data_IF_417242759959
#
_entry.id   IF_417242759959
#
_cell.length_a   1.000
_cell.length_b   1.000
_cell.length_c   1.000
_cell.angle_alpha   90.00
_cell.angle_beta   90.00
_cell.angle_gamma   90.00
#
_symmetry.space_group_name_H-M   'P 1'
#
loop_
_entity.id
_entity.type
_entity.pdbx_description
1 polymer ?
#
# COMPACT_ATOMS: atom_id res chain seq x y z
N UNK A 1 -15.23 1.01 -1.27
CA UNK A 1 -15.33 2.22 -0.58
C UNK A 1 -14.78 3.32 -1.78
N UNK A 2 -15.22 4.63 -1.40
CA UNK A 2 -14.53 5.58 -2.15
C UNK A 2 -13.74 6.49 -1.10
N UNK A 3 -13.08 6.97 -1.54
CA UNK A 3 -12.12 8.14 -0.73
C UNK A 3 -11.98 9.06 -1.47
N UNK A 4 -12.19 10.46 -1.09
CA UNK A 4 -11.52 11.54 -2.04
C UNK A 4 -10.08 11.99 -1.18
N UNK A 5 -9.19 12.43 -2.02
CA UNK A 5 -8.14 12.68 -1.26
C UNK A 5 -8.01 14.56 -1.66
N UNK A 6 -7.77 15.50 -1.32
CA UNK A 6 -6.79 17.01 -1.65
C UNK A 6 -5.45 16.84 -1.93
N UNK A 7 -5.11 16.01 -2.51
CA UNK A 7 -3.50 16.20 -3.16
C UNK A 7 -3.88 15.18 -4.58
N UNK A 8 -2.18 15.34 -5.07
CA UNK A 8 -2.09 14.41 -6.60
C UNK A 8 -2.05 13.11 -6.21
N UNK A 9 -2.18 12.97 -6.98
CA UNK A 9 -2.65 11.14 -7.38
C UNK A 9 -1.48 10.77 -7.19
N UNK A 10 -0.18 10.77 -7.87
CA UNK A 10 1.56 10.40 -7.12
C UNK A 10 1.32 10.31 -5.73
N UNK A 11 0.99 11.19 -4.99
CA UNK A 11 1.55 11.01 -3.45
C UNK A 11 0.76 10.01 -2.89
N UNK A 12 -0.73 9.35 -3.29
CA UNK A 12 -1.53 8.24 -3.02
C UNK A 12 -0.69 6.83 -3.28
N UNK A 13 0.16 6.93 -4.53
CA UNK A 13 0.66 5.88 -4.90
C UNK A 13 1.79 5.83 -4.50
N UNK A 14 2.25 6.87 -4.02
CA UNK A 14 4.10 6.52 -3.25
C UNK A 14 3.94 5.83 -1.80
N UNK A 15 2.83 5.86 -0.91
CA UNK A 15 2.30 5.61 -0.05
C UNK A 15 2.51 3.82 -0.46
N UNK A 16 1.43 3.50 -1.11
CA UNK A 16 2.01 2.05 -1.77
C UNK A 16 3.35 1.33 -1.47
N UNK A 17 4.07 2.25 -2.07
CA UNK A 17 5.88 1.52 -2.91
C UNK A 17 6.66 2.36 -1.76
N UNK A 18 6.00 3.29 -0.20
CA UNK A 18 6.77 2.91 0.44
C UNK A 18 6.29 2.22 1.78
N UNK A 19 7.14 0.64 1.89
CA UNK A 19 7.02 -0.10 2.94
C UNK A 19 7.24 0.23 4.23
N UNK A 20 8.14 1.45 4.32
CA UNK A 20 8.50 1.86 5.68
C UNK A 20 7.33 2.82 6.35
N UNK A 21 6.97 3.62 5.50
CA UNK A 21 6.05 4.54 6.17
C UNK A 21 4.92 3.55 7.48
N UNK A 22 4.88 2.34 6.98
CA UNK A 22 3.89 1.21 7.66
C UNK A 22 4.39 1.22 9.09
N UNK A 23 5.77 1.12 9.26
CA UNK A 23 6.02 0.77 10.44
C UNK A 23 6.50 2.15 11.57
N UNK A 24 6.41 3.24 10.57
CA UNK A 24 6.56 4.32 11.53
C UNK A 24 4.98 5.16 11.78
N UNK A 25 4.36 5.30 10.53
CA UNK A 25 2.83 5.76 10.46
C UNK A 25 2.09 4.83 11.53
N UNK A 26 2.15 3.05 10.88
CA UNK A 26 0.68 2.75 11.68
C UNK A 26 1.45 1.85 12.82
N UNK A 27 2.29 1.69 12.91
CA UNK A 27 3.26 1.43 14.06
C UNK A 27 3.72 2.25 15.36
N UNK A 28 4.33 3.27 14.78
CA UNK A 28 4.71 4.00 15.97
C UNK A 28 3.81 5.39 15.90
N UNK A 29 3.97 6.26 15.27
CA UNK A 29 3.25 7.47 15.23
C UNK A 29 2.15 7.54 16.09
N UNK A 30 1.06 7.00 15.66
CA UNK A 30 -0.24 6.46 16.02
C UNK A 30 -0.54 5.25 16.93
N UNK A 31 0.68 4.77 17.56
CA UNK A 31 0.39 3.34 18.15
C UNK A 31 0.13 2.25 16.88
N UNK A 32 0.40 1.27 17.51
CA UNK A 32 -0.32 0.14 16.73
C UNK A 32 -1.83 -0.21 16.16
N UNK A 33 -1.50 0.61 14.83
CA UNK A 33 -2.95 0.68 13.96
C UNK A 33 -3.79 -1.17 13.45
N UNK A 34 -2.87 -1.59 12.86
CA UNK A 34 -3.65 -2.52 12.31
C UNK A 34 -3.19 -3.79 12.96
N UNK A 35 -2.15 -4.59 13.56
CA UNK A 35 -1.16 -5.27 13.50
C UNK A 35 0.10 -5.42 14.44
N UNK A 36 0.91 -5.72 15.59
CA UNK A 36 1.93 -5.83 15.92
C UNK A 36 2.80 -5.89 14.65
N UNK A 37 2.72 -6.22 14.11
CA UNK A 37 3.99 -6.76 12.58
C UNK A 37 4.05 -5.78 11.84
N UNK A 38 3.19 -4.58 11.38
CA UNK A 38 3.65 -3.49 11.37
C UNK A 38 4.90 -2.59 11.61
N UNK A 39 4.61 -2.79 13.15
CA UNK A 39 5.59 -2.19 13.94
C UNK A 39 7.19 -2.50 13.97
N UNK A 40 7.40 -3.67 13.34
CA UNK A 40 9.06 -3.77 13.10
C UNK A 40 9.32 -3.38 11.75
N UNK A 41 10.23 -3.17 11.33
CA UNK A 41 10.98 -2.69 10.50
C UNK A 41 11.70 -3.60 9.37
N UNK A 42 11.31 -4.08 8.27
CA UNK A 42 11.74 -5.65 7.62
C UNK A 42 12.79 -5.48 6.47
N UNK A 43 13.61 -6.28 5.66
CA UNK A 43 14.27 -6.38 4.60
C UNK A 43 13.44 -5.82 3.59
N UNK A 44 13.83 -4.83 2.80
CA UNK A 44 13.28 -4.69 1.56
C UNK A 44 13.85 -5.13 0.29
N UNK A 45 12.66 -5.73 -0.50
CA UNK A 45 13.51 -5.61 -1.89
C UNK A 45 12.08 -5.16 -3.05
N UNK A 46 12.49 -4.69 -4.07
CA UNK A 46 11.60 -4.33 -5.17
C UNK A 46 11.75 -4.81 -6.51
N UNK A 47 10.79 -5.48 -7.27
CA UNK A 47 10.70 -5.56 -8.60
C UNK A 47 10.18 -4.81 -9.62
N UNK A 48 10.83 -5.31 -10.84
CA UNK A 48 10.06 -4.34 -12.01
C UNK A 48 9.67 -5.63 -13.00
N UNK A 49 8.40 -5.49 -13.42
CA UNK A 49 7.82 -6.72 -14.04
C UNK A 49 7.07 -5.02 -15.50
N UNK A 50 8.07 -5.21 -16.29
CA UNK A 50 6.99 -4.18 -17.07
C UNK A 50 5.96 -2.96 -16.90
N UNK A 51 4.83 -3.18 -16.77
CA UNK A 51 3.61 -1.85 -15.82
C UNK A 51 4.34 -2.56 -14.24
N UNK A 52 4.69 -3.47 -13.94
CA UNK A 52 3.97 -4.17 -12.79
C UNK A 52 5.49 -3.64 -11.76
N UNK A 53 5.16 -3.06 -10.42
CA UNK A 53 6.33 -2.86 -9.60
C UNK A 53 5.82 -3.80 -8.24
N UNK A 54 6.59 -4.51 -7.81
CA UNK A 54 6.53 -4.91 -6.51
C UNK A 54 7.17 -4.20 -5.74
N UNK A 55 6.61 -4.02 -4.38
CA UNK A 55 7.56 -4.23 -2.89
C UNK A 55 6.82 -5.31 -2.35
N UNK A 56 8.33 -5.68 -1.67
CA UNK A 56 8.32 -6.86 -0.42
C UNK A 56 8.79 -6.20 0.66
N UNK A 57 8.34 -6.53 1.70
CA UNK A 57 8.91 -6.71 2.74
C UNK A 57 8.74 -7.84 3.62
N UNK A 58 9.94 -8.14 3.93
CA UNK A 58 10.31 -9.33 4.86
C UNK A 58 10.19 -9.26 6.97
N UNK A 59 9.82 -9.46 7.19
CA UNK A 59 10.15 -8.90 8.72
C UNK A 59 9.59 -10.41 9.61
N UNK A 60 10.72 -9.91 10.84
CA UNK A 60 10.17 -11.02 11.47
C UNK A 60 9.45 -10.34 13.29
N UNK A 61 8.88 -11.12 13.16
CA UNK A 61 7.20 -10.87 13.72
C UNK A 61 7.53 -12.24 15.23
N UNK A 62 8.27 -12.62 16.31
CA UNK A 62 8.41 -13.51 17.28
C UNK A 62 8.94 -14.56 16.47
N UNK A 63 8.29 -15.49 16.75
CA UNK A 63 8.85 -16.98 15.98
C UNK A 63 7.96 -16.92 13.97
N UNK A 64 8.01 -16.09 13.84
CA UNK A 64 7.10 -15.96 12.51
C UNK A 64 7.91 -15.10 11.73
N UNK A 65 8.07 -15.44 10.43
CA UNK A 65 8.76 -14.47 9.30
C UNK A 65 7.24 -13.92 8.21
N UNK A 66 7.16 -12.71 8.64
CA UNK A 66 5.57 -12.56 7.44
C UNK A 66 6.57 -11.43 6.18
N UNK A 67 5.96 -12.26 5.22
CA UNK A 67 6.45 -11.85 3.99
C UNK A 67 5.04 -10.73 3.50
N UNK A 68 5.00 -9.18 3.03
CA UNK A 68 4.32 -8.82 2.42
C UNK A 68 4.56 -7.99 1.22
N UNK A 69 3.77 -8.33 0.48
CA UNK A 69 4.37 -8.00 -0.91
C UNK A 69 2.67 -6.77 -1.31
N UNK A 70 3.13 -5.77 -1.66
CA UNK A 70 2.51 -4.51 -2.40
C UNK A 70 2.78 -4.77 -4.02
N UNK A 71 1.50 -4.38 -4.52
CA UNK A 71 1.82 -4.22 -6.22
C UNK A 71 1.55 -2.66 -6.75
N UNK A 72 2.00 -2.46 -7.34
CA UNK A 72 1.49 -1.28 -8.42
C UNK A 72 1.18 -1.35 -9.85
N UNK A 73 0.30 -1.59 -10.82
CA UNK A 73 0.69 -1.67 -12.06
C UNK A 73 0.00 -0.38 -12.64
N UNK A 74 1.10 0.23 -13.53
CA UNK A 74 0.67 1.64 -14.49
C UNK A 74 -0.45 1.51 -15.06
N UNK A 75 -1.36 2.87 -14.82
CA UNK A 75 -0.65 3.63 -14.21
C UNK A 75 -1.28 3.70 -13.06
N UNK A 76 -2.68 3.56 -12.09
CA UNK A 76 -3.23 3.71 -10.93
C UNK A 76 -3.74 2.31 -10.21
N UNK A 77 -3.44 1.02 -10.80
CA UNK A 77 -3.90 0.12 -10.00
C UNK A 77 -3.17 -0.45 -8.84
N UNK A 78 -3.33 -0.16 -7.71
CA UNK A 78 -2.85 -0.98 -6.33
C UNK A 78 -3.48 -2.31 -5.57
N UNK A 79 -2.52 -2.86 -5.22
CA UNK A 79 -2.68 -4.21 -4.44
C UNK A 79 -1.52 -4.28 -3.05
N UNK A 80 -2.16 -4.48 -2.07
CA UNK A 80 -1.45 -4.33 -0.42
C UNK A 80 -1.96 -5.98 -0.25
N UNK A 81 -0.53 -6.98 0.49
CA UNK A 81 -0.95 -7.82 0.98
C UNK A 81 -1.65 -7.53 2.59
N UNK A 82 -2.20 -8.70 2.82
CA UNK A 82 -2.54 -9.17 4.12
C UNK A 82 -2.12 -8.42 5.30
N UNK A 83 -2.74 -8.37 6.60
CA UNK A 83 -1.91 -7.88 7.95
C UNK A 83 -1.48 -8.82 8.46
N UNK A 84 -0.58 -9.10 8.77
CA UNK A 84 -0.14 -10.14 9.79
C UNK A 84 -1.31 -10.41 10.91
N UNK A 85 -1.29 -11.93 11.26
CA UNK A 85 -2.43 -12.35 12.19
C UNK A 85 -1.91 -11.44 13.62
N UNK A 86 -3.24 -11.24 14.31
CA UNK A 86 -2.36 -10.91 15.66
C UNK A 86 -2.33 -11.72 16.59
N UNK A 87 -2.69 -13.06 16.56
CA UNK A 87 -2.37 -14.18 17.53
C UNK A 87 -0.81 -14.70 16.84
N UNK A 88 -0.26 -14.48 15.88
CA UNK A 88 1.04 -14.95 14.95
C UNK A 88 1.03 -16.56 15.15
N UNK A 89 -0.43 -17.22 15.63
CA UNK A 89 -0.26 -18.80 15.78
C UNK A 89 -0.50 -19.44 14.43
N UNK A 90 -0.62 -18.74 13.73
CA UNK A 90 -1.20 -19.58 12.19
C UNK A 90 -0.23 -19.25 11.11
N UNK A 91 0.57 -20.47 10.26
CA UNK A 91 1.28 -20.47 9.12
C UNK A 91 0.59 -20.04 8.36
N UNK A 92 0.69 -19.13 7.15
CA UNK A 92 -0.27 -18.78 5.46
C UNK A 92 1.05 -18.72 4.74
N UNK A 93 0.90 -19.61 4.17
CA UNK A 93 2.08 -19.77 2.51
C UNK A 93 1.63 -18.67 1.58
N UNK A 94 0.30 -18.45 1.76
CA UNK A 94 -0.58 -17.25 0.69
C UNK A 94 -1.97 -16.81 1.12
N UNK A 95 -1.71 -15.62 1.74
CA UNK A 95 -2.81 -14.64 1.86
C UNK A 95 -3.35 -14.09 0.87
N UNK A 96 -4.84 -13.46 0.86
CA UNK A 96 -4.97 -12.62 -0.38
C UNK A 96 -4.97 -11.27 0.18
N UNK A 97 -4.73 -10.05 -0.82
CA UNK A 97 -4.88 -8.97 -0.43
C UNK A 97 -5.83 -8.69 0.04
N UNK A 98 -5.59 -7.59 0.73
CA UNK A 98 -6.07 -6.85 1.78
C UNK A 98 -6.98 -5.71 1.33
N UNK A 99 -6.56 -4.98 -0.21
CA UNK A 99 -7.23 -4.67 -0.75
C UNK A 99 -7.13 -4.55 -2.07
N UNK A 100 -7.88 -4.05 -2.83
CA UNK A 100 -7.44 -3.80 -4.78
C UNK A 100 -8.04 -2.51 -5.06
N UNK A 101 -7.17 -1.59 -5.59
CA UNK A 101 -7.89 -0.11 -5.52
C UNK A 101 -7.05 0.42 -6.58
N UNK A 102 -7.91 1.36 -7.37
CA UNK A 102 -7.68 2.34 -8.32
C UNK A 102 -7.46 3.86 -7.89
N UNK A 103 -6.34 4.70 -8.02
CA UNK A 103 -6.36 5.87 -7.64
C UNK A 103 -6.40 6.59 -8.91
N UNK A 104 -7.62 7.54 -8.56
CA UNK A 104 -8.06 8.11 -10.01
C UNK A 104 -7.74 9.58 -10.16
N UNK A 105 -7.23 10.27 -10.78
CA UNK A 105 -6.90 11.76 -10.88
C UNK A 105 -8.42 12.73 -11.39
N UNK A 106 -8.73 13.52 -10.55
CA UNK A 106 -9.69 14.42 -10.89
C UNK A 106 -9.11 15.36 -11.43
N UNK A 107 -8.28 15.82 -10.82
CA UNK A 107 -7.49 17.16 -11.24
C UNK A 107 -6.11 17.55 -10.82
N UNK A 108 -5.24 18.30 -11.06
CA UNK A 108 -3.52 18.13 -10.74
C UNK A 108 -3.81 18.12 -8.40
N UNK A 109 -5.01 18.42 -7.94
CA UNK A 109 -4.87 18.87 -6.80
C UNK A 109 -5.66 17.84 -6.02
N UNK A 110 -6.40 16.96 -6.83
CA UNK A 110 -7.47 16.27 -6.13
C UNK A 110 -7.32 14.50 -7.22
N UNK A 111 -7.29 13.16 -5.82
CA UNK A 111 -7.71 12.14 -6.44
C UNK A 111 -8.88 11.81 -5.77
N UNK A 112 -9.00 10.40 -6.41
CA UNK A 112 -10.39 9.65 -5.73
C UNK A 112 -9.47 8.01 -5.68
N UNK A 113 -10.14 6.89 -4.87
CA UNK A 113 -9.70 5.99 -4.10
C UNK A 113 -11.06 5.35 -4.76
N UNK A 114 -11.00 4.14 -6.12
CA UNK A 114 -12.22 3.78 -5.92
C UNK A 114 -11.65 2.12 -5.54
N UNK A 115 -12.03 1.24 -4.37
CA UNK A 115 -11.60 0.10 -3.89
C UNK A 115 -12.23 -0.56 -3.55
N UNK A 116 -11.97 -1.99 -3.00
CA UNK A 116 -12.51 -2.72 -2.39
C UNK A 116 -11.49 -3.51 -1.40
N UNK A 117 -11.90 -4.04 -0.18
CA UNK A 117 -11.47 -4.61 0.97
C UNK A 117 -11.61 -6.00 0.72
N UNK A 118 -10.80 -7.33 1.16
CA UNK A 118 -11.07 -8.27 0.55
C UNK A 118 -11.15 -9.09 1.88
N UNK A 119 -12.01 -8.93 2.65
CA UNK A 119 -12.95 -9.46 3.96
C UNK A 119 -13.44 -11.12 3.96
N UNK A 120 -13.67 -11.77 5.10
CA UNK A 120 -14.59 -12.62 5.30
C UNK A 120 -13.59 -14.16 5.05
N UNK A 121 -12.78 -14.43 4.95
CA UNK A 121 -12.19 -15.08 5.29
C UNK A 121 -11.62 -15.89 6.53
N UNK A 122 -12.08 -16.87 6.88
CA UNK A 122 -11.73 -17.63 8.46
C UNK A 122 -9.97 -17.03 8.34
N UNK A 123 -9.82 -16.54 9.30
CA UNK A 123 -8.36 -15.94 9.35
C UNK A 123 -8.01 -14.37 9.21
N UNK A 124 -9.53 -13.73 8.88
CA UNK A 124 -9.08 -12.24 9.12
C UNK A 124 -8.69 -11.36 10.13
N UNK A 125 -7.68 -11.21 10.80
CA UNK A 125 -7.45 -10.55 11.66
C UNK A 125 -8.17 -9.54 12.50
N UNK A 126 -8.35 -8.56 11.17
CA UNK A 126 -9.39 -7.61 11.76
C UNK A 126 -10.47 -7.88 11.91
N UNK A 127 -11.18 -8.47 11.70
CA UNK A 127 -12.63 -8.82 11.99
C UNK A 127 -13.74 -7.91 10.60
N UNK A 128 -12.89 -7.94 9.77
CA UNK A 128 -13.65 -6.80 8.81
C UNK A 128 -14.91 -7.61 8.00
N UNK A 129 -14.88 -8.71 7.77
CA UNK A 129 -15.67 -9.31 7.41
C UNK A 129 -17.02 -9.09 8.19
N UNK A 130 -17.36 -8.98 9.40
CA UNK A 130 -18.54 -8.13 9.98
C UNK A 130 -19.07 -6.89 9.27
N UNK A 131 -19.89 -6.56 9.91
CA UNK A 131 -20.70 -5.05 9.05
C UNK A 131 -20.08 -3.83 9.97
N UNK A 132 -19.63 -3.98 10.84
CA UNK A 132 -18.91 -3.01 12.35
C UNK A 132 -17.85 -3.05 11.63
N UNK A 133 -17.03 -4.28 11.18
CA UNK A 133 -15.74 -3.96 10.97
C UNK A 133 -15.64 -3.40 9.15
N UNK A 134 -16.62 -3.18 8.82
CA UNK A 134 -16.43 -2.70 7.23
C UNK A 134 -16.98 -1.13 7.08
N UNK A 135 -17.91 -0.81 8.42
CA UNK A 135 -18.03 0.37 9.00
C UNK A 135 -16.87 1.21 9.40
N UNK A 136 -15.30 0.33 10.27
CA UNK A 136 -14.63 0.83 10.35
C UNK A 136 -13.38 1.09 9.51
N UNK A 137 -12.89 0.83 8.67
CA UNK A 137 -12.66 0.55 7.03
C UNK A 137 -13.21 2.07 6.73
N UNK A 138 -14.51 1.72 6.46
CA UNK A 138 -14.78 3.21 5.90
C UNK A 138 -14.95 4.67 6.68
N UNK A 139 -15.12 4.32 7.86
CA UNK A 139 -14.78 5.74 8.93
C UNK A 139 -13.07 5.63 9.05
N UNK A 140 -12.36 4.60 9.52
CA UNK A 140 -11.01 4.38 9.90
C UNK A 140 -10.19 5.51 8.98
N UNK A 141 -10.11 5.32 8.31
CA UNK A 141 -9.05 6.52 7.26
C UNK A 141 -9.49 7.79 6.65
N UNK A 142 -10.98 8.29 7.48
CA UNK A 142 -11.32 9.30 6.23
C UNK A 142 -12.39 10.26 6.81
N UNK A 143 -12.37 11.05 7.15
CA UNK A 143 -13.18 12.72 6.75
C UNK A 143 -14.09 12.80 8.09
N UNK A 144 -14.52 12.04 8.74
CA UNK A 144 -15.43 12.14 10.04
C UNK A 144 -14.98 12.40 11.16
N UNK A 145 -14.04 12.37 10.80
CA UNK A 145 -13.28 12.62 12.86
C UNK A 145 -12.81 14.49 12.72
N UNK A 146 -12.60 14.00 13.78
CA UNK A 146 -12.19 15.71 14.38
C UNK A 146 -10.96 16.34 13.62
N UNK A 147 -10.66 17.57 13.12
CA UNK A 147 -8.95 17.71 13.59
C UNK A 147 -8.45 17.38 14.27
N UNK A 148 -8.15 17.76 15.20
CA UNK A 148 -7.57 16.91 16.53
C UNK A 148 -7.30 15.85 16.74
N UNK A 149 -8.05 15.14 16.22
CA UNK A 149 -8.17 13.67 16.28
C UNK A 149 -7.10 12.99 15.00
N UNK A 150 -7.36 13.48 13.90
CA UNK A 150 -6.46 13.29 12.57
C UNK A 150 -5.22 13.54 13.25
N UNK A 151 -4.66 14.96 13.68
CA UNK A 151 -3.77 15.64 14.13
C UNK A 151 -3.09 14.72 15.45
N UNK A 152 -3.58 13.48 16.37
CA UNK A 152 -3.38 12.95 17.03
C UNK A 152 -2.99 11.43 16.69
N UNK A 153 -4.21 10.70 15.48
CA UNK A 153 -3.76 9.60 14.96
C UNK A 153 -3.78 9.67 13.89
N UNK A 154 -2.83 10.54 12.90
CA UNK A 154 -2.63 10.37 11.36
C UNK A 154 -2.74 9.32 10.42
N UNK A 155 -3.58 8.99 9.64
CA UNK A 155 -3.39 8.15 8.92
C UNK A 155 -2.54 8.47 7.60
N UNK A 156 -3.26 7.16 6.24
CA UNK A 156 -2.50 7.47 5.28
C UNK A 156 -3.13 9.08 4.65
N UNK A 157 -4.16 8.77 4.64
CA UNK A 157 -4.62 10.08 4.23
C UNK A 157 -4.25 11.67 4.89
N UNK A 158 -4.02 11.53 5.76
CA UNK A 158 -3.66 12.70 6.69
C UNK A 158 -1.65 13.23 5.97
N UNK A 159 -0.91 11.34 6.12
CA UNK A 159 0.31 12.01 5.74
C UNK A 159 0.25 12.38 4.36
N UNK A 160 -0.18 11.78 3.27
CA UNK A 160 -0.52 12.40 1.74
C UNK A 160 -1.05 13.61 1.97
N UNK A 161 -1.78 13.71 2.25
CA UNK A 161 -2.27 15.78 2.09
C UNK A 161 -1.74 16.18 2.96
N UNK A 162 -0.52 16.16 3.83
CA UNK A 162 0.01 16.93 4.80
C UNK A 162 1.33 17.06 4.18
N UNK A 163 1.53 16.47 2.86
CA UNK A 163 2.66 16.94 1.96
C UNK A 163 2.24 18.38 0.93
N UNK A 164 1.12 18.70 1.13
CA UNK A 164 0.08 19.35 0.17
C UNK A 164 -0.15 19.23 -0.79
N UNK A 165 -1.21 19.83 -1.51
CA UNK A 165 -1.72 19.62 -2.94
C UNK A 165 -0.74 18.85 -4.27
N UNK A 166 0.67 19.12 -4.03
CA UNK A 166 1.51 19.11 -4.91
C UNK A 166 2.75 18.66 -4.39
N UNK A 167 3.05 17.79 -4.02
CA UNK A 167 4.53 17.74 -3.39
C UNK A 167 5.45 17.90 -4.18
N UNK A 168 6.67 19.34 -3.73
CA UNK A 168 7.69 19.57 -4.74
C UNK A 168 8.72 18.37 -4.41
N UNK A 169 9.29 17.96 -5.35
CA UNK A 169 10.09 16.99 -5.48
C UNK A 169 11.36 17.14 -5.48
N UNK A 170 11.68 18.53 -5.56
CA UNK A 170 13.26 19.04 -5.49
C UNK A 170 13.47 19.47 -3.57
N UNK A 171 12.51 19.41 -2.94
CA UNK A 171 12.62 19.32 -1.05
C UNK A 171 12.81 17.85 -0.67
N UNK A 172 12.51 16.93 -1.60
CA UNK A 172 12.50 15.43 -1.14
C UNK A 172 14.24 15.09 -1.18
N UNK A 173 14.27 13.75 -0.22
CA UNK A 173 15.60 13.25 0.51
C UNK A 173 14.95 11.87 0.52
N UNK A 174 15.08 11.24 -0.79
CA UNK A 174 14.79 9.81 -0.99
C UNK A 174 15.88 9.18 -0.53
N UNK A 175 15.63 8.13 0.31
CA UNK A 175 16.70 6.93 0.53
C UNK A 175 16.93 6.09 -0.16
N UNK A 176 17.45 4.91 0.50
CA UNK A 176 17.74 3.41 -0.39
C UNK A 176 15.65 2.78 -0.10
N UNK A 177 15.36 3.23 1.03
CA UNK A 177 13.79 2.93 1.55
C UNK A 177 13.15 3.51 0.42
N UNK A 178 12.97 4.42 -0.37
CA UNK A 178 12.34 4.51 -1.42
C UNK A 178 12.56 4.37 -2.77
N UNK A 179 13.44 2.90 -2.80
CA UNK A 179 13.78 3.02 -4.18
C UNK A 179 12.38 2.18 -4.95
N UNK A 180 11.55 1.75 -4.57
CA UNK A 180 9.97 1.55 -4.86
C UNK A 180 10.02 2.51 -5.77
N UNK A 181 9.77 4.23 -4.78
CA UNK A 181 9.37 4.97 -5.46
C UNK A 181 9.70 5.70 -6.27
N UNK A 182 11.03 6.02 -6.57
CA UNK A 182 11.98 6.09 -7.58
C UNK A 182 11.86 5.65 -9.05
N UNK A 183 11.90 4.40 -8.84
CA UNK A 183 11.68 3.20 -10.14
C UNK A 183 10.75 3.28 -10.65
N UNK A 184 9.36 3.62 -9.82
CA UNK A 184 7.84 3.95 -10.49
C UNK A 184 7.65 5.02 -11.55
N UNK A 185 8.13 6.51 -10.44
CA UNK A 185 8.14 7.54 -11.00
C UNK A 185 8.99 7.98 -11.77
N UNK A 186 9.89 7.16 -12.31
CA UNK A 186 10.88 7.27 -13.42
C UNK A 186 10.25 6.59 -14.26
N UNK A 187 9.51 5.47 -14.46
CA UNK A 187 8.79 4.84 -15.47
C UNK A 187 8.01 6.04 -16.44
N UNK A 188 6.93 6.35 -15.06
CA UNK A 188 5.45 7.20 -15.02
C UNK A 188 6.26 8.66 -16.14
N UNK A 189 7.35 9.12 -15.72
CA UNK A 189 8.10 10.25 -16.65
C UNK A 189 8.70 9.54 -18.02
N UNK A 190 9.18 8.34 -18.45
CA UNK A 190 9.42 8.26 -19.49
C UNK A 190 8.16 8.02 -20.56
N UNK A 191 7.35 7.11 -19.59
CA UNK A 191 5.38 7.44 -20.53
C UNK A 191 4.89 8.53 -20.67
N UNK A 192 5.03 9.44 -19.85
CA UNK A 192 4.85 10.75 -20.31
C UNK A 192 5.33 11.26 -21.19
N UNK A 193 6.75 11.58 -21.54
CA UNK A 193 7.54 11.75 -22.46
C UNK A 193 7.18 10.82 -23.80
N UNK A 194 6.72 9.46 -23.87
CA UNK A 194 6.67 8.50 -25.05
C UNK A 194 5.26 9.53 -25.53
N UNK A 195 4.79 9.27 -25.03
CA UNK A 195 2.99 9.61 -25.41
C UNK A 195 3.02 11.49 -26.00
N UNK A 196 4.06 12.17 -25.50
CA UNK A 196 3.91 13.31 -25.79
C UNK A 196 4.87 13.31 -27.36
N UNK A 197 5.76 11.94 -27.84
CA UNK A 197 6.45 12.13 -28.31
C UNK A 197 4.55 11.32 -29.90
N UNK A 198 4.05 11.32 -29.24
CA UNK A 198 2.88 10.09 -29.74
C UNK A 198 2.98 8.90 -30.07
N UNK A 199 3.92 8.36 -29.09
CA UNK A 199 3.89 7.24 -28.86
C UNK A 199 2.70 6.16 -27.98
N UNK A 200 2.04 4.96 -28.04
CA UNK A 200 0.96 4.44 -27.64
C UNK A 200 1.85 3.88 -26.34
N UNK A 201 1.48 4.01 -24.90
CA UNK A 201 1.78 3.69 -23.64
C UNK A 201 1.64 2.04 -23.56
N UNK A 202 2.62 1.66 -23.35
CA UNK A 202 2.85 0.13 -23.12
C UNK A 202 1.68 -0.08 -22.37
N UNK A 203 0.83 -1.13 -23.08
CA UNK A 203 -0.96 -1.42 -22.03
C UNK A 203 0.10 -2.87 -21.20
N UNK A 204 -0.56 -3.09 -20.49
CA UNK A 204 -0.32 -4.67 -19.68
C UNK A 204 -1.10 -5.69 -20.72
N UNK A 205 0.12 -6.35 -20.97
CA UNK A 205 0.13 -7.25 -21.82
C UNK A 205 -1.12 -8.10 -22.14
N UNK A 206 -2.44 -7.88 -22.20
CA UNK A 206 -3.35 -8.96 -22.65
C UNK A 206 -4.33 -8.72 -23.55
N UNK A 207 -4.56 -9.56 -23.94
CA UNK A 207 -5.80 -9.69 -25.10
C UNK A 207 -7.12 -9.32 -24.45
N UNK A 208 -7.86 -9.22 -25.48
CA UNK A 208 -9.26 -8.52 -24.70
C UNK A 208 -9.83 -9.97 -24.53
N UNK A 209 -9.95 -9.47 -22.88
CA UNK A 209 -11.14 -10.71 -22.06
C UNK A 209 -10.12 -11.64 -21.29
N UNK A 210 -8.56 -11.32 -21.48
CA UNK A 210 -7.38 -12.00 -20.48
C UNK A 210 -7.62 -11.26 -18.97
N UNK A 211 -7.25 -12.31 -18.15
CA UNK A 211 -7.07 -11.77 -16.64
C UNK A 211 -5.73 -11.25 -16.58
N UNK A 212 -5.69 -9.98 -16.12
CA UNK A 212 -4.32 -9.59 -15.46
C UNK A 212 -4.02 -10.27 -14.40
N UNK A 213 -2.46 -10.94 -14.07
CA UNK A 213 -2.27 -11.69 -13.09
C UNK A 213 -1.53 -10.77 -12.07
N UNK A 214 -2.15 -10.30 -10.58
CA UNK A 214 -1.77 -9.48 -9.76
C UNK A 214 -0.84 -10.51 -8.63
N UNK A 215 -0.11 -9.88 -7.93
CA UNK A 215 0.71 -9.96 -6.88
C UNK A 215 0.85 -9.62 -5.24
N UNK A 216 -0.53 -8.91 -4.93
CA UNK A 216 -0.70 -8.26 -3.71
C UNK A 216 -0.89 -9.39 -2.75
N UNK A 217 -0.18 -9.84 -1.98
CA UNK A 217 -0.41 -10.98 -0.94
C UNK A 217 0.39 -10.69 0.53
N UNK A 218 0.14 -12.09 1.13
CA UNK A 218 1.27 -11.78 2.27
C UNK A 218 1.52 -13.46 2.16
N UNK A 219 2.67 -13.89 3.27
CA UNK A 219 2.95 -15.30 3.24
C UNK A 219 3.77 -14.88 4.73
N UNK A 220 3.02 -16.37 5.75
CA UNK A 220 3.46 -16.44 6.94
C UNK A 220 4.26 -17.58 7.05
N UNK A 221 5.51 -17.36 7.53
CA UNK A 221 6.48 -18.41 8.17
C UNK A 221 6.80 -18.86 9.58
N UNK A 222 6.22 -20.22 10.30
CA UNK A 222 6.98 -20.33 11.29
C UNK A 222 8.54 -20.66 11.27
N UNK A 223 9.42 -19.75 11.67
CA UNK A 223 11.13 -20.26 11.84
C UNK A 223 11.15 -20.82 13.06
N UNK A 224 12.26 -21.86 12.68
CA UNK A 224 12.75 -22.24 14.40
C UNK A 224 13.09 -21.25 15.14
N UNK A 225 12.81 -21.72 16.33
CA UNK A 225 13.88 -21.07 17.62
C UNK A 225 15.25 -20.80 17.26
N UNK A 226 15.83 -19.68 17.55
CA UNK A 226 17.29 -19.70 17.60
C UNK A 226 18.05 -19.95 18.70
N UNK A 227 18.69 -21.17 18.54
CA UNK A 227 19.22 -21.69 19.75
C UNK A 227 20.27 -20.96 20.07
N UNK A 228 19.95 -19.98 21.18
CA UNK A 228 20.62 -19.12 21.69
C UNK A 228 21.98 -19.90 22.94
#
# INVERSE_FOLDING_TARGET
YRIEYNCNWIQVLDAIMDPVHTSFLHGQSSGIQFSKGFAEVGELEFFERGVQYLGCNTRRVDDYVWIRVNELILPNFTQAGSAFAADGTKTRYFGRSSFTRWVVPVDDNHCIALAWGNFGERGDPMEYNTKEGCERIESGEIMDRPWEERQKRPGDAEAVEGMGPITAHKGEHLMPTDYGIMIYRRRIRKLIKSLKEGKEPPQPQNKKGDTIKTNGQDTVLRVPKRNI
#
